data_IF_045870475840
#
_entry.id   IF_045870475840
#
_cell.length_a   1.000
_cell.length_b   1.000
_cell.length_c   1.000
_cell.angle_alpha   90.00
_cell.angle_beta   90.00
_cell.angle_gamma   90.00
#
_symmetry.space_group_name_H-M   'P 1'
#
loop_
_entity.id
_entity.type
_entity.pdbx_description
1 polymer ?
#
# COMPACT_ATOMS: atom_id res chain seq x y z
N UNK A 1 -43.23 41.54 -5.77
CA UNK A 1 -43.41 40.46 -5.04
C UNK A 1 -42.49 39.29 -5.80
N UNK A 2 -40.88 38.98 -5.38
CA UNK A 2 -40.92 38.36 -4.08
C UNK A 2 -41.23 36.85 -4.14
N UNK A 3 -39.84 36.06 -4.93
CA UNK A 3 -39.98 34.40 -4.60
C UNK A 3 -38.96 34.20 -4.36
N UNK A 4 -37.93 34.39 -3.29
CA UNK A 4 -37.06 33.82 -2.24
C UNK A 4 -36.92 32.14 -2.87
N UNK A 5 -35.99 31.66 -3.30
CA UNK A 5 -35.84 30.36 -3.89
C UNK A 5 -34.96 30.05 -2.25
N UNK A 6 -35.60 29.41 -1.00
CA UNK A 6 -34.72 28.87 -0.18
C UNK A 6 -33.64 27.68 -0.51
N UNK A 7 -32.75 28.22 -0.25
CA UNK A 7 -31.91 27.23 -0.29
C UNK A 7 -32.16 26.03 1.00
N UNK A 8 -33.02 25.34 0.82
CA UNK A 8 -32.93 24.19 1.82
C UNK A 8 -31.76 23.45 2.08
N UNK A 9 -31.14 23.71 3.08
CA UNK A 9 -30.45 22.80 3.91
C UNK A 9 -30.22 21.31 3.77
N UNK A 10 -28.81 21.11 3.14
CA UNK A 10 -28.38 19.88 3.15
C UNK A 10 -27.52 19.46 4.41
N UNK A 11 -28.42 20.13 5.67
CA UNK A 11 -27.38 19.27 6.82
C UNK A 11 -28.15 18.54 7.16
N UNK A 12 -28.20 17.40 6.79
CA UNK A 12 -28.93 16.41 7.96
C UNK A 12 -28.50 14.98 7.71
N UNK A 13 -27.21 14.24 7.14
CA UNK A 13 -26.93 13.05 7.54
C UNK A 13 -25.03 13.45 7.99
N UNK A 14 -25.52 12.44 8.74
CA UNK A 14 -23.76 12.76 9.60
C UNK A 14 -22.53 11.60 9.08
N UNK A 15 -23.08 11.38 7.69
CA UNK A 15 -22.02 10.87 6.92
C UNK A 15 -21.46 11.22 6.20
N UNK A 16 -20.06 11.80 6.12
CA UNK A 16 -19.00 11.95 5.41
C UNK A 16 -19.14 11.53 4.02
N UNK A 17 -19.52 12.39 2.90
CA UNK A 17 -19.46 12.05 1.67
C UNK A 17 -18.50 11.00 1.10
N UNK A 18 -18.05 10.01 1.11
CA UNK A 18 -17.06 9.35 0.09
C UNK A 18 -17.28 9.34 -0.85
N UNK A 19 -17.54 10.24 -1.78
CA UNK A 19 -17.58 10.42 -3.02
C UNK A 19 -15.78 10.96 -3.71
N UNK A 20 -15.64 9.60 -4.29
CA UNK A 20 -14.57 9.39 -5.25
C UNK A 20 -13.00 9.81 -4.22
N UNK A 21 -12.74 9.28 -2.92
CA UNK A 21 -11.75 9.65 -2.21
C UNK A 21 -10.63 8.46 -2.79
N UNK A 22 -9.68 8.87 -3.30
CA UNK A 22 -8.61 8.36 -3.34
C UNK A 22 -8.03 7.55 -2.03
N UNK A 23 -7.77 6.26 -2.79
CA UNK A 23 -6.97 5.31 -1.34
C UNK A 23 -5.73 5.80 -0.60
N UNK A 24 -6.33 6.18 1.12
CA UNK A 24 -4.90 6.94 1.35
C UNK A 24 -3.96 5.99 1.00
N UNK A 25 -2.75 7.14 0.56
CA UNK A 25 -1.23 6.19 0.87
C UNK A 25 -0.92 5.82 2.70
N UNK A 26 -0.57 4.63 2.40
CA UNK A 26 0.02 4.46 4.14
C UNK A 26 1.50 4.85 4.23
N UNK A 27 1.28 5.15 5.40
CA UNK A 27 2.88 5.60 5.78
C UNK A 27 3.71 4.39 6.14
N UNK A 28 4.38 4.14 6.27
CA UNK A 28 5.74 2.94 6.28
C UNK A 28 6.16 3.16 7.73
N UNK A 29 5.57 2.54 8.93
CA UNK A 29 6.01 2.63 9.98
C UNK A 29 7.43 1.94 10.52
N UNK A 30 7.78 0.76 9.58
CA UNK A 30 9.03 -0.47 9.84
C UNK A 30 9.20 -1.15 8.58
N UNK A 31 9.93 -0.30 7.99
CA UNK A 31 10.86 -0.90 6.71
C UNK A 31 10.63 -2.50 6.61
N UNK A 32 10.52 -3.40 5.63
CA UNK A 32 10.95 -4.28 5.39
C UNK A 32 12.06 -5.15 5.83
N UNK A 33 12.95 -6.10 6.55
CA UNK A 33 13.95 -5.98 7.13
C UNK A 33 14.88 -6.72 5.76
N UNK A 34 14.25 -7.84 5.12
CA UNK A 34 14.63 -8.21 4.10
C UNK A 34 14.39 -7.82 2.62
N UNK A 35 15.19 -7.78 0.98
CA UNK A 35 14.29 -7.34 0.48
C UNK A 35 14.45 -8.71 -0.41
N UNK A 36 12.97 -8.81 -1.30
CA UNK A 36 12.25 -10.00 -1.80
C UNK A 36 13.31 -10.73 -2.71
N UNK A 37 14.51 -9.86 -3.34
CA UNK A 37 15.69 -9.91 -4.55
C UNK A 37 17.29 -10.14 -3.91
N UNK A 38 17.53 -11.57 -3.39
CA UNK A 38 18.97 -11.49 -2.77
C UNK A 38 20.09 -10.66 -4.02
N UNK A 39 20.96 -10.16 -3.36
CA UNK A 39 22.22 -9.67 -4.33
C UNK A 39 22.83 -10.40 -4.87
N UNK A 40 22.93 -12.22 -4.61
CA UNK A 40 23.36 -13.49 -5.32
C UNK A 40 22.28 -13.50 -6.92
N UNK A 41 21.12 -13.16 -6.78
CA UNK A 41 19.78 -13.51 -7.24
C UNK A 41 20.06 -12.48 -8.44
N UNK A 42 20.90 -10.90 -8.13
CA UNK A 42 20.00 -10.18 -8.82
C UNK A 42 21.78 -10.01 -9.54
N UNK A 43 23.01 -10.27 -9.30
CA UNK A 43 24.06 -10.93 -9.39
C UNK A 43 23.79 -11.81 -10.87
N UNK A 44 23.55 -12.86 -10.42
CA UNK A 44 22.78 -14.20 -11.28
C UNK A 44 22.54 -13.78 -12.49
N UNK A 45 21.55 -12.38 -12.69
CA UNK A 45 20.59 -12.04 -13.81
C UNK A 45 21.54 -10.59 -14.12
N UNK A 46 22.59 -10.26 -13.80
CA UNK A 46 23.07 -9.58 -14.34
C UNK A 46 24.40 -10.13 -14.83
N UNK A 47 24.73 -10.91 -14.66
CA UNK A 47 26.21 -11.59 -14.76
C UNK A 47 27.08 -11.30 -14.71
N UNK A 48 27.57 -10.46 -13.35
CA UNK A 48 28.11 -10.12 -12.37
C UNK A 48 29.06 -11.02 -11.45
N UNK A 49 29.86 -10.74 -11.78
CA UNK A 49 30.92 -11.82 -10.52
C UNK A 49 31.45 -10.79 -9.45
N UNK A 50 32.60 -10.10 -9.52
CA UNK A 50 33.02 -9.26 -8.32
C UNK A 50 32.12 -8.24 -7.91
N UNK A 51 32.35 -7.69 -6.78
CA UNK A 51 31.82 -7.32 -5.49
C UNK A 51 31.73 -5.55 -5.38
N UNK A 52 32.26 -5.16 -6.47
CA UNK A 52 32.67 -3.73 -6.39
C UNK A 52 31.19 -2.97 -7.11
N UNK A 53 30.08 -3.74 -7.74
CA UNK A 53 29.08 -3.26 -7.82
C UNK A 53 28.21 -3.86 -6.63
N UNK A 54 28.38 -4.50 -6.01
CA UNK A 54 27.88 -4.73 -4.43
C UNK A 54 26.47 -3.62 -4.61
N UNK A 55 27.11 -2.54 -3.51
CA UNK A 55 26.65 -1.51 -3.62
C UNK A 55 25.61 -0.75 -4.16
N UNK A 56 25.62 -0.64 -5.37
CA UNK A 56 24.77 -0.54 -6.55
C UNK A 56 23.69 -1.24 -6.73
N UNK A 57 24.41 -2.49 -6.99
CA UNK A 57 23.24 -3.44 -7.25
C UNK A 57 22.00 -3.33 -5.88
N UNK A 58 22.51 -3.50 -4.94
CA UNK A 58 21.45 -3.24 -3.45
C UNK A 58 20.61 -1.83 -3.59
N UNK A 59 21.15 -0.83 -4.24
CA UNK A 59 20.40 0.05 -4.50
C UNK A 59 19.54 -0.17 -5.36
N UNK A 60 20.01 -0.73 -6.51
CA UNK A 60 18.72 -1.25 -7.50
C UNK A 60 17.54 -2.21 -6.80
N UNK A 61 18.25 -2.90 -6.60
CA UNK A 61 17.03 -3.87 -5.63
C UNK A 61 16.22 -3.11 -4.84
N UNK A 62 16.20 -2.44 -4.24
CA UNK A 62 15.28 -1.18 -3.10
C UNK A 62 14.53 -0.48 -4.28
N UNK A 63 14.92 0.07 -5.24
CA UNK A 63 14.10 1.13 -6.16
C UNK A 63 13.30 -0.04 -6.62
N UNK A 64 13.73 -1.02 -7.33
CA UNK A 64 13.29 -2.25 -8.29
C UNK A 64 11.74 -2.76 -6.94
N UNK A 65 12.02 -2.81 -5.99
CA UNK A 65 10.99 -3.23 -4.82
C UNK A 65 10.18 -2.19 -4.46
N UNK A 66 10.86 -0.91 -4.66
CA UNK A 66 9.63 0.06 -4.39
C UNK A 66 8.58 0.42 -5.41
N UNK A 67 9.33 0.27 -6.90
CA UNK A 67 8.64 0.32 -8.00
C UNK A 67 7.21 -0.54 -8.17
N UNK A 68 8.10 -2.21 -7.85
CA UNK A 68 6.93 -3.24 -8.09
C UNK A 68 5.97 -3.12 -6.77
N UNK A 69 6.04 -2.82 -5.68
CA UNK A 69 4.92 -2.28 -4.68
C UNK A 69 3.84 -1.35 -5.26
N UNK A 70 4.73 -0.25 -5.93
CA UNK A 70 3.96 1.01 -6.12
C UNK A 70 2.83 0.39 -7.07
N UNK A 71 3.64 -0.38 -8.65
CA UNK A 71 2.97 -0.65 -9.31
C UNK A 71 1.77 -1.47 -9.39
N UNK A 72 2.12 -2.55 -8.30
CA UNK A 72 0.78 -3.68 -8.27
C UNK A 72 0.31 -3.22 -7.62
N UNK A 73 0.47 -2.03 -6.06
CA UNK A 73 -0.40 -1.76 -5.29
C UNK A 73 -0.38 -3.09 -4.12
N UNK A 74 0.60 -3.43 -3.96
CA UNK A 74 1.31 -4.66 -3.09
C UNK A 74 2.12 -4.49 -1.81
N UNK A 75 2.35 -5.11 -0.83
CA UNK A 75 3.23 -5.05 -0.09
C UNK A 75 4.16 -6.65 -0.44
N UNK A 76 5.51 -6.11 -0.22
CA UNK A 76 5.91 -7.77 -0.94
C UNK A 76 6.88 -8.21 0.07
N UNK A 77 7.21 -7.65 0.96
CA UNK A 77 8.14 -8.26 2.35
C UNK A 77 6.94 -7.67 3.37
N UNK A 78 6.92 -8.57 4.78
CA UNK A 78 6.35 -8.04 6.07
C UNK A 78 6.85 -6.97 5.85
N UNK A 79 5.98 -5.62 6.79
CA UNK A 79 6.25 -4.11 6.70
C UNK A 79 5.05 -4.12 7.57
N UNK A 80 5.50 -3.24 8.50
CA UNK A 80 4.56 -2.10 9.32
C UNK A 80 4.15 -0.98 8.44
N UNK A 81 2.87 -1.00 8.71
CA UNK A 81 1.95 -0.18 7.39
C UNK A 81 1.45 1.25 8.69
N UNK A 82 1.05 2.19 8.34
CA UNK A 82 0.03 2.74 8.98
C UNK A 82 -0.89 3.61 7.92
N UNK A 83 -2.45 3.37 7.92
CA UNK A 83 -3.37 4.67 7.33
C UNK A 83 -3.58 5.28 8.38
N UNK A 84 -3.81 6.78 7.87
CA UNK A 84 -4.59 7.41 8.26
C UNK A 84 -5.95 7.97 7.47
N UNK A 85 -7.05 8.19 8.36
CA UNK A 85 -8.23 8.60 7.46
C UNK A 85 -9.10 9.17 8.74
N UNK A 86 -10.10 10.17 7.88
CA UNK A 86 -10.47 11.45 8.76
C UNK A 86 -11.43 11.35 9.91
N UNK A 87 -12.49 10.30 8.78
CA UNK A 87 -13.98 9.64 9.78
C UNK A 87 -13.75 7.97 9.60
N UNK A 88 -14.63 7.50 10.25
CA UNK A 88 -14.79 5.56 10.07
C UNK A 88 -15.87 5.72 8.77
N UNK A 89 -14.93 4.94 8.37
CA UNK A 89 -16.70 4.70 7.07
C UNK A 89 -17.54 4.11 7.22
N UNK A 90 -18.77 3.90 6.76
CA UNK A 90 -20.15 3.54 7.06
C UNK A 90 -19.78 1.42 7.06
N UNK A 91 -18.91 1.30 6.33
CA UNK A 91 -18.93 -0.17 6.63
C UNK A 91 -17.71 -0.97 6.72
N UNK A 92 -16.77 -0.80 6.01
CA UNK A 92 -15.30 -1.38 6.15
C UNK A 92 -14.40 -0.08 5.67
N UNK A 93 -13.43 -0.69 6.64
CA UNK A 93 -11.87 0.59 6.18
C UNK A 93 -10.87 -0.46 5.30
N UNK A 94 -11.20 0.15 3.81
CA UNK A 94 -10.16 -1.21 2.87
C UNK A 94 -8.71 -0.29 3.19
N UNK A 95 -8.12 -1.18 3.67
CA UNK A 95 -6.30 -1.17 4.12
C UNK A 95 -5.65 -1.39 2.80
N UNK A 96 -4.95 -0.55 2.82
CA UNK A 96 -4.14 -0.42 1.02
C UNK A 96 -2.81 -1.33 0.89
N UNK A 97 -1.86 -1.54 0.40
CA UNK A 97 -0.92 -2.45 -0.08
C UNK A 97 -1.33 -3.87 0.74
N UNK A 98 -2.78 -4.73 0.31
CA UNK A 98 -2.53 -6.38 0.64
C UNK A 98 -1.09 -6.67 0.20
N UNK A 99 -0.96 -8.24 0.69
CA UNK A 99 -1.50 -8.77 1.38
C UNK A 99 -1.42 -8.64 2.74
N UNK A 100 -2.47 -8.07 4.15
CA UNK A 100 -2.53 -7.45 5.02
C UNK A 100 -2.31 -9.34 6.24
N UNK A 101 -1.26 -9.32 7.24
CA UNK A 101 -1.36 -10.63 7.99
C UNK A 101 -1.92 -10.12 8.72
N UNK A 102 -1.97 -9.27 9.52
CA UNK A 102 -2.58 -8.77 10.64
C UNK A 102 -2.55 -7.44 11.28
N UNK A 103 -3.84 -7.21 12.00
CA UNK A 103 -3.96 -5.72 12.63
C UNK A 103 -3.03 -5.52 14.11
N UNK A 104 -2.61 -4.49 14.23
CA UNK A 104 -1.66 -4.02 15.38
C UNK A 104 -1.88 -3.66 16.31
N UNK A 105 -2.97 -2.21 15.62
CA UNK A 105 -3.31 -1.19 17.08
C UNK A 105 -4.72 -0.71 15.69
N UNK A 106 -5.80 -0.34 16.09
CA UNK A 106 -6.63 0.85 15.68
C UNK A 106 -6.93 2.28 16.88
N UNK A 107 -6.32 3.30 16.75
CA UNK A 107 -6.82 4.22 17.11
C UNK A 107 -7.56 5.15 16.63
N UNK A 108 -8.18 6.11 17.34
CA UNK A 108 -9.60 6.99 17.01
C UNK A 108 -9.34 8.01 18.18
N UNK A 109 -10.07 9.13 17.24
CA UNK A 109 -10.24 10.50 18.32
C UNK A 109 -11.52 10.34 18.83
N UNK A 110 -11.63 10.49 19.96
CA UNK A 110 -13.27 10.26 20.33
C UNK A 110 -13.93 12.07 20.39
N UNK A 111 -15.18 12.05 20.44
CA UNK A 111 -16.20 13.26 20.53
C UNK A 111 -15.15 14.63 21.40
N UNK A 112 -14.76 14.34 22.45
CA UNK A 112 -13.96 15.40 22.95
C UNK A 112 -12.69 15.49 23.27
N UNK A 113 -11.34 14.67 22.06
CA UNK A 113 -10.62 15.24 21.20
C UNK A 113 -9.61 14.41 22.23
N UNK A 114 -9.80 12.95 23.00
CA UNK A 114 -8.47 11.95 23.49
C UNK A 114 -8.74 10.95 22.51
N UNK A 115 -7.51 10.79 22.33
CA UNK A 115 -6.68 9.33 21.56
C UNK A 115 -7.11 8.24 22.59
N UNK A 116 -7.91 7.34 21.96
CA UNK A 116 -8.66 5.95 22.25
C UNK A 116 -8.15 4.55 21.39
N UNK A 117 -7.86 3.75 22.17
CA UNK A 117 -7.43 2.45 21.70
C UNK A 117 -8.42 1.91 21.43
N UNK A 118 -8.80 1.27 20.50
CA UNK A 118 -10.31 0.40 20.00
C UNK A 118 -9.82 -0.79 20.62
N UNK A 119 -10.53 -1.39 21.44
CA UNK A 119 -10.61 -3.12 21.89
C UNK A 119 -10.40 -4.24 20.62
N UNK A 120 -9.76 -4.96 20.56
CA UNK A 120 -9.64 -6.27 19.45
C UNK A 120 -10.59 -6.95 19.27
N UNK A 121 -11.32 -7.45 19.84
CA UNK A 121 -12.38 -7.89 20.31
C UNK A 121 -13.79 -7.00 19.26
N UNK A 122 -13.62 -6.01 19.48
CA UNK A 122 -14.32 -4.88 18.43
C UNK A 122 -14.48 -4.88 16.65
N UNK A 123 -13.35 -5.46 16.61
CA UNK A 123 -13.48 -5.29 14.94
C UNK A 123 -12.79 -6.91 14.04
N UNK A 124 -12.53 -7.04 13.34
CA UNK A 124 -12.45 -8.29 12.67
C UNK A 124 -11.70 -7.60 11.54
N UNK A 125 -10.24 -8.42 10.89
CA UNK A 125 -10.00 -8.36 9.66
C UNK A 125 -10.74 -8.78 8.49
N UNK A 126 -11.16 -8.81 7.64
CA UNK A 126 -11.57 -9.56 6.19
C UNK A 126 -10.89 -9.34 5.53
N UNK A 127 -9.77 -10.67 5.17
CA UNK A 127 -9.51 -11.30 4.04
C UNK A 127 -10.13 -11.81 2.72
N UNK A 128 -11.18 -12.14 3.10
CA UNK A 128 -11.95 -12.51 1.65
C UNK A 128 -11.45 -11.93 0.36
N UNK A 129 -11.92 -10.99 0.06
CA UNK A 129 -11.78 -9.74 -0.77
C UNK A 129 -10.28 -9.52 -1.22
N UNK A 130 -10.13 -9.18 -2.53
CA UNK A 130 -8.83 -9.10 -2.77
C UNK A 130 -8.01 -8.01 -2.39
N UNK A 131 -8.94 -6.79 -1.81
CA UNK A 131 -8.48 -5.54 -1.15
C UNK A 131 -8.77 -6.13 0.45
N UNK A 132 -7.79 -5.75 1.72
CA UNK A 132 -8.13 -6.64 2.54
C UNK A 132 -8.97 -5.43 3.25
N UNK A 133 -10.37 -5.80 3.90
CA UNK A 133 -11.09 -4.76 5.04
C UNK A 133 -10.50 -4.84 6.57
N UNK A 134 -11.01 -3.60 7.05
CA UNK A 134 -11.57 -4.05 8.98
C UNK A 134 -12.81 -3.64 8.65
N UNK A 135 -13.90 -4.33 9.20
CA UNK A 135 -15.11 -3.92 9.80
C UNK A 135 -15.26 -4.31 11.48
N UNK A 136 -16.22 -3.41 11.90
CA UNK A 136 -16.53 -3.90 12.74
C UNK A 136 -16.93 -5.28 13.37
N UNK A 137 -16.87 -6.31 14.58
CA UNK A 137 -17.66 -7.76 14.39
C UNK A 137 -19.23 -7.57 14.39
N UNK A 138 -19.87 -8.36 14.04
CA UNK A 138 -21.65 -8.57 13.98
C UNK A 138 -22.00 -8.18 15.18
N UNK A 139 -22.90 -6.91 15.00
CA UNK A 139 -23.57 -6.45 16.14
C UNK A 139 -23.21 -5.24 17.04
N UNK A 140 -21.76 -5.21 16.42
CA UNK A 140 -21.48 -3.52 16.73
C UNK A 140 -21.28 -2.74 15.88
N UNK A 141 -20.89 -1.33 16.13
CA UNK A 141 -21.09 -0.74 15.34
C UNK A 141 -19.31 0.50 15.35
N UNK A 142 -19.35 1.11 14.63
CA UNK A 142 -18.07 2.34 14.24
C UNK A 142 -18.29 2.87 15.85
N UNK A 143 -17.28 3.62 16.42
CA UNK A 143 -17.54 4.37 17.75
C UNK A 143 -17.86 5.76 17.06
N UNK A 144 -18.23 6.67 18.23
CA UNK A 144 -18.82 8.15 17.60
C UNK A 144 -17.30 8.67 17.64
N UNK A 145 -17.08 9.58 17.20
CA UNK A 145 -15.63 10.13 16.40
C UNK A 145 -15.54 11.58 16.68
N UNK A 146 -14.58 12.50 16.71
CA UNK A 146 -14.47 13.76 16.08
C UNK A 146 -13.77 13.82 15.14
N UNK A 147 -14.67 14.18 13.80
CA UNK A 147 -14.32 14.24 12.37
C UNK A 147 -12.77 15.11 12.39
N UNK A 148 -11.78 14.85 11.50
CA UNK A 148 -10.62 16.18 11.46
C UNK A 148 -9.46 14.67 10.96
N UNK A 149 -8.98 15.77 10.18
CA UNK A 149 -7.50 15.03 9.45
C UNK A 149 -7.11 14.09 10.70
N UNK A 150 -6.55 12.89 10.20
CA UNK A 150 -6.01 11.82 10.81
C UNK A 150 -6.70 11.68 12.34
N UNK A 151 -7.95 11.53 12.38
CA UNK A 151 -8.70 11.23 13.64
C UNK A 151 -8.78 9.50 13.30
N UNK A 152 -8.64 8.99 12.37
CA UNK A 152 -8.45 7.26 12.78
C UNK A 152 -7.01 7.16 12.41
N UNK A 153 -6.71 6.34 12.88
CA UNK A 153 -5.17 5.64 12.44
C UNK A 153 -5.22 4.20 12.70
N UNK A 154 -4.99 3.69 11.66
CA UNK A 154 -5.41 1.80 11.47
C UNK A 154 -3.41 1.59 11.17
N UNK A 155 -2.88 0.41 12.22
CA UNK A 155 -2.10 0.15 12.41
C UNK A 155 -1.66 -1.37 12.03
N UNK A 156 -1.31 -1.40 10.71
CA UNK A 156 -1.38 -3.49 10.50
C UNK A 156 0.10 -3.84 9.56
N UNK A 157 0.32 -4.51 10.01
CA UNK A 157 1.81 -5.52 9.37
C UNK A 157 0.83 -6.13 8.10
N UNK A 158 1.96 -5.88 6.61
CA UNK A 158 0.94 -6.17 5.41
C UNK A 158 2.60 -7.08 4.47
N UNK A 159 2.22 -7.86 3.50
CA UNK A 159 3.06 -8.59 3.08
C UNK A 159 3.22 -9.96 2.60
N UNK A 160 3.76 -10.78 1.67
CA UNK A 160 3.39 -12.06 1.33
C UNK A 160 3.94 -12.76 2.40
N UNK A 161 5.48 -12.85 2.79
CA UNK A 161 6.15 -13.42 4.16
C UNK A 161 7.20 -12.57 4.55
N UNK A 162 8.10 -13.05 5.48
CA UNK A 162 9.13 -12.38 6.24
C UNK A 162 10.60 -12.85 5.34
N UNK A 163 10.63 -13.25 4.13
CA UNK A 163 11.28 -14.11 3.25
C UNK A 163 11.18 -13.53 2.04
N UNK A 164 12.54 -13.46 1.22
CA UNK A 164 11.65 -13.32 -0.22
C UNK A 164 11.27 -14.61 -0.93
N UNK A 165 11.66 -16.27 -0.51
CA UNK A 165 10.64 -17.18 -0.71
C UNK A 165 8.97 -17.12 -0.70
N UNK A 166 8.99 -16.09 0.35
CA UNK A 166 7.32 -15.78 0.39
C UNK A 166 6.35 -15.00 -0.77
N UNK A 167 7.35 -14.49 -1.66
CA UNK A 167 6.94 -13.49 -2.70
C UNK A 167 6.44 -14.05 -3.81
N UNK A 168 5.96 -14.47 -4.45
CA UNK A 168 5.46 -15.28 -5.62
C UNK A 168 6.27 -14.66 -6.40
N UNK A 169 6.80 -15.74 -7.95
CA UNK A 169 7.94 -15.78 -8.52
C UNK A 169 7.56 -14.59 -9.87
N UNK A 170 6.70 -14.34 -9.83
CA UNK A 170 6.23 -13.11 -10.79
C UNK A 170 6.98 -12.23 -10.27
N UNK A 171 6.53 -11.44 -9.30
CA UNK A 171 7.52 -10.44 -8.58
C UNK A 171 8.64 -10.58 -8.66
N UNK A 172 9.57 -11.34 -8.32
CA UNK A 172 10.80 -11.33 -8.10
C UNK A 172 11.06 -11.47 -9.83
N UNK A 173 10.66 -11.96 -10.84
CA UNK A 173 11.29 -11.71 -12.27
C UNK A 173 10.92 -10.67 -12.77
N UNK A 174 9.92 -9.71 -12.54
CA UNK A 174 9.42 -8.04 -12.79
C UNK A 174 10.75 -7.52 -12.00
N UNK A 175 10.76 -7.90 -10.79
CA UNK A 175 12.17 -7.05 -10.04
C UNK A 175 13.48 -7.39 -10.70
N UNK A 176 13.79 -8.59 -11.81
CA UNK A 176 15.43 -8.86 -11.97
C UNK A 176 14.71 -8.39 -13.22
N UNK A 177 13.64 -7.74 -14.21
CA UNK A 177 14.09 -7.49 -15.40
C UNK A 177 14.44 -5.65 -15.42
N UNK A 178 14.11 -5.07 -14.13
CA UNK A 178 13.87 -3.45 -13.70
C UNK A 178 15.41 -3.53 -12.96
N UNK A 179 15.84 -4.76 -12.38
CA UNK A 179 17.60 -4.35 -12.23
C UNK A 179 18.01 -4.20 -13.35
N UNK A 180 17.81 -5.73 -14.63
CA UNK A 180 18.61 -5.41 -15.41
C UNK A 180 18.60 -4.22 -16.12
N UNK A 181 16.96 -3.39 -16.52
CA UNK A 181 17.41 -2.16 -17.30
C UNK A 181 18.06 -1.06 -16.34
N UNK A 182 17.71 -0.87 -15.15
CA UNK A 182 18.43 0.45 -14.33
C UNK A 182 20.48 0.28 -14.09
N UNK A 183 20.49 -1.19 -14.20
CA UNK A 183 22.40 -1.62 -14.44
C UNK A 183 22.79 -0.99 -15.74
N UNK A 184 22.09 -1.22 -16.23
CA UNK A 184 22.24 -1.52 -18.20
C UNK A 184 22.11 0.45 -18.51
N UNK A 185 21.63 0.68 -18.10
CA UNK A 185 20.46 2.45 -18.58
C UNK A 185 21.14 3.20 -16.89
N UNK A 186 22.12 4.31 -16.88
CA UNK A 186 22.59 4.98 -15.93
C UNK A 186 22.47 6.21 -16.32
N UNK A 187 21.42 6.66 -17.68
CA UNK A 187 21.20 7.61 -17.73
C UNK A 187 19.76 8.16 -18.43
N UNK A 188 19.13 9.48 -17.67
CA UNK A 188 18.15 9.61 -17.98
C UNK A 188 17.16 9.66 -19.27
N UNK A 189 18.02 10.08 -19.99
CA UNK A 189 17.88 10.77 -21.64
C UNK A 189 18.44 9.23 -22.61
N UNK A 190 17.42 8.49 -23.01
CA UNK A 190 18.28 7.60 -24.02
C UNK A 190 17.24 7.58 -25.40
N UNK A 191 18.26 7.71 -26.34
CA UNK A 191 17.73 8.38 -28.28
C UNK A 191 17.42 6.85 -28.59
N UNK A 192 16.53 6.66 -29.17
CA UNK A 192 16.36 5.19 -29.95
C UNK A 192 15.55 4.09 -29.22
N UNK A 193 15.34 2.89 -30.10
CA UNK A 193 14.45 1.70 -29.78
C UNK A 193 14.74 1.26 -28.45
N UNK A 194 15.44 1.48 -27.54
CA UNK A 194 15.97 1.74 -26.32
C UNK A 194 15.13 2.92 -25.22
N UNK A 195 14.37 3.42 -25.65
CA UNK A 195 13.74 4.53 -24.94
C UNK A 195 12.41 4.03 -24.01
N UNK A 196 12.57 2.70 -23.88
CA UNK A 196 11.25 2.79 -22.88
C UNK A 196 12.07 2.37 -21.68
N UNK A 197 11.69 3.56 -20.65
CA UNK A 197 11.81 3.44 -19.81
C UNK A 197 11.79 2.17 -18.61
N UNK A 198 10.03 1.51 -18.25
CA UNK A 198 10.44 0.27 -18.04
C UNK A 198 10.08 -1.08 -18.56
N UNK A 199 10.76 -1.81 -19.08
CA UNK A 199 10.81 -2.87 -19.12
C UNK A 199 8.68 -3.37 -19.40
N UNK A 200 8.28 -3.31 -20.66
CA UNK A 200 6.94 -4.36 -20.75
C UNK A 200 6.78 -5.25 -20.13
N UNK A 201 7.92 -5.89 -20.22
CA UNK A 201 7.59 -7.56 -19.67
C UNK A 201 7.85 -7.50 -18.32
N UNK A 202 8.07 -6.50 -17.61
CA UNK A 202 7.80 -6.12 -16.23
C UNK A 202 6.23 -6.09 -15.71
N UNK A 203 6.02 -5.12 -16.55
CA UNK A 203 4.73 -4.55 -16.52
C UNK A 203 3.72 -5.91 -16.57
N UNK A 204 3.72 -6.48 -17.45
CA UNK A 204 2.68 -7.36 -18.33
C UNK A 204 2.56 -8.95 -17.05
N UNK A 205 4.10 -8.95 -16.71
CA UNK A 205 3.98 -9.85 -15.18
C UNK A 205 3.15 -9.44 -14.05
N UNK A 206 2.77 -8.18 -13.55
CA UNK A 206 2.68 -7.78 -12.30
C UNK A 206 0.83 -7.11 -13.22
N UNK A 207 0.69 -6.67 -13.98
CA UNK A 207 -0.47 -6.35 -14.72
C UNK A 207 -1.65 -7.08 -14.32
N UNK A 208 -1.71 -8.66 -14.49
CA UNK A 208 -2.75 -9.42 -13.70
C UNK A 208 -3.56 -9.01 -11.97
N UNK A 209 -2.14 -9.08 -11.52
CA UNK A 209 -2.13 -8.67 -10.17
C UNK A 209 -2.40 -7.67 -9.27
N UNK A 210 -2.18 -6.79 -10.08
CA UNK A 210 -2.29 -4.61 -10.39
C UNK A 210 -3.79 -4.57 -9.77
N UNK A 211 -3.86 -3.88 -8.60
CA UNK A 211 -4.69 -3.43 -8.12
C UNK A 211 -5.28 -2.62 -8.57
N UNK A 212 -6.96 -2.43 -9.38
CA UNK A 212 -7.05 -1.24 -10.09
C UNK A 212 -7.84 -0.42 -8.91
N UNK A 213 -7.84 0.91 -9.03
CA UNK A 213 -8.59 2.15 -8.17
C UNK A 213 -8.16 2.37 -7.24
N UNK A 214 -6.62 2.20 -6.79
CA UNK A 214 -5.44 3.40 -6.25
C UNK A 214 -5.49 4.70 -7.21
#
# INVERSE_FOLDING_TARGET
>A
MGRSGSARDRRRDGHCRQEETLMPQPVIITPPAVEPVSIYQAKQHLRVDMADDDALIDGLIRTARAWAEEYSGRALITQTLEVGLECFPAVAICLPRPPVQSITSITYLDPQGASTVMPPEDYELDTTAVIHSVRPVYGKSWPAIRSQPGAVKVRYVAGFGATGASVPPQYIQAMLLVIGRYYSVREDVVIGPAAQEIPFAAQALLGPSRLRGI
#
